data_IF_236362794264
#
_entry.id   IF_236362794264
#
_cell.length_a   1.000
_cell.length_b   1.000
_cell.length_c   1.000
_cell.angle_alpha   90.00
_cell.angle_beta   90.00
_cell.angle_gamma   90.00
#
_symmetry.space_group_name_H-M   'P 1'
#
loop_
_entity.id
_entity.type
_entity.pdbx_description
1 polymer ?
#
# COMPACT_ATOMS: atom_id res chain seq x y z
N UNK A 1 -12.00 -3.04 8.68
CA UNK A 1 -11.22 -2.37 9.79
C UNK A 1 -11.35 -0.57 9.00
N UNK A 2 -11.80 0.38 10.43
CA UNK A 2 -11.38 1.80 10.12
C UNK A 2 -10.33 2.22 10.32
N UNK A 3 -9.99 3.52 9.25
CA UNK A 3 -8.72 3.86 10.47
C UNK A 3 -8.38 4.40 11.60
N UNK A 4 -9.34 4.67 12.42
CA UNK A 4 -9.26 4.25 14.19
C UNK A 4 -8.58 3.03 14.38
N UNK A 5 -9.05 2.07 14.19
CA UNK A 5 -8.63 0.89 14.72
C UNK A 5 -7.52 0.29 13.79
N UNK A 6 -7.16 0.80 12.51
CA UNK A 6 -6.16 0.61 12.08
C UNK A 6 -4.85 1.43 13.17
N UNK A 7 -4.88 2.61 13.18
CA UNK A 7 -3.82 3.23 14.09
C UNK A 7 -3.75 2.67 15.31
N UNK A 8 -4.41 1.89 16.20
CA UNK A 8 -4.34 0.87 17.65
C UNK A 8 -3.15 0.00 17.29
N UNK A 9 -3.47 -0.88 16.04
CA UNK A 9 -2.47 -1.37 15.73
C UNK A 9 -0.81 -0.87 15.02
N UNK A 10 -0.84 0.21 14.98
CA UNK A 10 0.67 0.86 14.36
C UNK A 10 1.35 1.09 15.54
N UNK A 11 2.69 0.47 15.46
CA UNK A 11 3.93 1.07 16.35
C UNK A 11 4.09 2.39 15.75
N UNK A 12 4.94 2.59 16.67
CA UNK A 12 5.40 4.00 16.80
C UNK A 12 6.29 4.32 15.28
N UNK A 13 6.34 4.78 14.49
CA UNK A 13 6.92 5.13 13.02
C UNK A 13 6.54 4.42 12.04
N UNK A 14 5.41 3.59 12.12
CA UNK A 14 4.51 2.90 11.11
C UNK A 14 3.91 4.51 9.92
N UNK A 15 4.96 4.15 8.73
CA UNK A 15 4.46 4.52 7.34
C UNK A 15 3.16 4.07 7.14
N UNK A 16 1.58 5.39 7.22
CA UNK A 16 0.88 5.19 5.90
C UNK A 16 0.82 6.14 4.92
N UNK A 17 0.43 5.50 3.86
CA UNK A 17 0.18 6.12 2.85
C UNK A 17 -0.64 7.60 2.87
N UNK A 18 -0.41 8.43 2.46
CA UNK A 18 -1.12 9.69 2.55
C UNK A 18 -2.68 9.53 1.66
N UNK A 19 -3.71 9.59 2.06
CA UNK A 19 -4.88 9.20 1.47
C UNK A 19 -5.72 8.28 2.39
N UNK A 20 -7.02 8.82 2.68
CA UNK A 20 -7.62 7.70 3.04
C UNK A 20 -8.36 6.79 2.22
N UNK A 21 -8.15 7.13 0.86
CA UNK A 21 -8.93 5.94 0.35
C UNK A 21 -8.07 4.45 0.04
N UNK A 22 -6.59 4.72 0.25
CA UNK A 22 -5.84 4.04 0.36
C UNK A 22 -5.54 2.65 1.31
N UNK A 23 -6.40 3.23 2.35
CA UNK A 23 -7.06 2.19 3.47
C UNK A 23 -7.68 0.91 2.85
N UNK A 24 -8.17 0.91 1.93
CA UNK A 24 -9.19 -0.21 1.42
C UNK A 24 -7.82 -1.43 1.11
N UNK A 25 -6.81 -0.96 0.25
CA UNK A 25 -6.00 -1.34 -0.31
C UNK A 25 -4.78 -2.83 0.83
N UNK A 26 -4.89 -1.78 1.88
CA UNK A 26 -4.02 -2.72 3.42
C UNK A 26 -5.05 -4.13 3.69
N UNK A 27 -3.93 -4.98 3.53
CA UNK A 27 -4.10 -6.71 3.58
C UNK A 27 -3.54 -6.68 4.86
N UNK A 28 -2.93 -6.13 5.80
CA UNK A 28 -2.47 -6.75 7.04
C UNK A 28 -0.92 -5.80 7.45
N UNK A 29 -0.50 -6.39 8.70
CA UNK A 29 0.75 -5.64 9.45
C UNK A 29 1.37 -6.91 9.17
N UNK A 30 2.88 -6.39 8.84
CA UNK A 30 4.18 -7.42 9.17
C UNK A 30 4.52 -7.80 10.55
N UNK A 31 5.10 -8.87 10.81
CA UNK A 31 5.99 -9.40 12.11
C UNK A 31 6.90 -8.14 12.78
N UNK A 32 7.32 -7.19 11.91
CA UNK A 32 8.44 -5.87 12.30
C UNK A 32 7.36 -4.77 12.02
N UNK A 33 6.20 -4.82 11.92
CA UNK A 33 5.42 -3.70 12.41
C UNK A 33 5.48 -2.80 11.35
N UNK A 34 5.65 -3.09 10.07
CA UNK A 34 5.09 -2.51 8.76
C UNK A 34 3.52 -3.01 8.15
N UNK A 35 2.81 -1.85 7.79
CA UNK A 35 1.87 -1.78 6.70
C UNK A 35 1.93 -2.26 6.10
N UNK A 36 1.31 -3.86 5.39
CA UNK A 36 0.94 -4.37 4.07
C UNK A 36 0.20 -4.16 2.77
N UNK A 37 0.48 -3.51 2.17
CA UNK A 37 -0.37 -3.16 0.93
C UNK A 37 -0.54 -3.96 -0.22
N UNK A 38 -1.63 -4.25 -0.85
CA UNK A 38 -2.00 -4.77 -1.99
C UNK A 38 -1.90 -3.90 -3.38
N UNK A 39 -0.42 -4.14 -3.88
CA UNK A 39 -0.45 -3.32 -5.41
C UNK A 39 -1.50 -3.13 -6.22
N UNK A 40 -2.61 -4.84 -6.56
CA UNK A 40 -3.41 -4.67 -7.18
C UNK A 40 -5.09 -3.61 -7.02
N UNK A 41 -4.93 -3.63 -5.46
CA UNK A 41 -5.62 -2.64 -5.18
C UNK A 41 -4.91 -1.22 -4.90
N UNK A 42 -4.20 -1.04 -4.64
CA UNK A 42 -3.55 0.23 -4.64
C UNK A 42 -3.60 0.98 -5.86
N UNK A 43 -3.82 0.20 -7.12
CA UNK A 43 -3.88 0.67 -8.82
C UNK A 43 -5.23 0.80 -9.34
N UNK A 44 -5.78 -0.27 -8.82
CA UNK A 44 -7.80 0.28 -8.31
C UNK A 44 -7.91 1.13 -7.89
N UNK A 45 -7.28 1.36 -6.72
CA UNK A 45 -7.89 3.34 -6.12
C UNK A 45 -7.07 4.35 -6.80
N UNK A 46 -6.02 4.56 -7.65
CA UNK A 46 -6.06 5.40 -8.67
C UNK A 46 -6.47 5.48 -9.68
N UNK A 47 -7.14 4.48 -10.55
CA UNK A 47 -7.92 4.06 -11.40
C UNK A 47 -9.50 4.65 -11.59
N UNK A 48 -9.54 5.13 -10.16
CA UNK A 48 -10.67 6.30 -9.66
C UNK A 48 -10.51 7.96 -10.60
N UNK A 49 -9.10 7.75 -10.97
CA UNK A 49 -8.86 9.24 -11.54
C UNK A 49 -8.04 9.22 -12.83
N UNK A 50 -7.82 7.74 -12.93
CA UNK A 50 -7.41 8.09 -14.52
C UNK A 50 -6.58 6.18 -15.28
N UNK A 51 -6.35 6.43 -16.03
CA UNK A 51 -6.12 4.78 -17.10
C UNK A 51 -5.25 3.68 -16.05
N UNK A 52 -5.56 2.50 -16.52
CA UNK A 52 -4.64 1.52 -16.18
C UNK A 52 -3.04 1.61 -15.78
N UNK A 53 -2.63 2.04 -17.19
CA UNK A 53 -1.26 2.32 -17.74
C UNK A 53 -0.76 3.22 -16.56
N UNK A 54 -1.63 4.76 -16.44
CA UNK A 54 -1.07 6.25 -15.77
C UNK A 54 -1.40 6.00 -14.24
N UNK A 55 -2.29 4.94 -13.74
CA UNK A 55 -2.50 4.72 -12.25
C UNK A 55 -1.21 3.67 -11.89
N UNK A 56 -0.27 2.48 -12.70
CA UNK A 56 0.53 2.10 -12.63
C UNK A 56 2.08 2.66 -12.54
N UNK A 57 1.95 3.56 -13.57
CA UNK A 57 3.10 4.84 -13.70
C UNK A 57 3.12 5.67 -12.42
N UNK A 58 1.73 5.91 -12.18
CA UNK A 58 2.01 7.01 -11.00
C UNK A 58 2.19 6.03 -9.12
N UNK A 59 2.33 5.02 -9.45
CA UNK A 59 2.05 4.26 -7.97
C UNK A 59 3.57 3.85 -8.50
N UNK A 60 4.15 3.44 -9.37
CA UNK A 60 5.65 3.46 -9.14
C UNK A 60 6.62 4.42 -9.37
N UNK A 61 6.64 5.70 -9.65
CA UNK A 61 6.69 6.69 -9.60
C UNK A 61 6.79 7.22 -8.20
N UNK A 62 5.62 7.95 -7.88
CA UNK A 62 5.36 8.37 -6.52
C UNK A 62 5.51 7.33 -5.37
N UNK A 63 5.00 6.43 -5.53
CA UNK A 63 4.94 5.24 -3.87
C UNK A 63 6.40 4.50 -3.96
N UNK A 64 6.58 3.36 -4.50
CA UNK A 64 7.83 2.75 -5.16
C UNK A 64 9.11 3.03 -4.88
N UNK A 65 8.94 4.09 -5.91
CA UNK A 65 10.04 4.81 -5.66
C UNK A 65 10.70 5.45 -4.42
N UNK A 66 9.20 5.90 -3.94
CA UNK A 66 9.87 6.41 -2.71
C UNK A 66 9.92 5.62 -1.14
N UNK A 67 9.36 4.61 -1.44
CA UNK A 67 9.76 3.27 -0.15
C UNK A 67 11.09 3.73 0.53
N UNK A 68 12.70 3.49 -0.11
CA UNK A 68 13.59 3.87 0.14
C UNK A 68 13.97 4.65 1.24
N UNK A 69 13.65 5.80 1.15
CA UNK A 69 13.42 7.04 1.75
C UNK A 69 12.11 7.46 2.75
N UNK A 70 11.16 7.04 3.01
CA UNK A 70 10.46 6.26 4.22
C UNK A 70 10.62 6.26 5.01
N UNK A 71 11.51 5.68 5.43
CA UNK A 71 12.18 4.75 6.43
C UNK A 71 12.00 3.73 6.88
N UNK A 72 12.74 2.99 8.29
CA UNK A 72 12.78 1.84 8.44
C UNK A 72 11.57 1.42 8.41
N UNK A 73 10.11 1.90 8.99
CA UNK A 73 8.98 1.50 8.63
C UNK A 73 8.32 1.60 7.63
N UNK A 74 8.77 1.77 6.69
CA UNK A 74 8.42 1.66 4.80
C UNK A 74 7.34 0.97 4.72
N UNK A 75 6.06 1.26 4.07
CA UNK A 75 4.82 0.19 3.68
C UNK A 75 5.92 -0.87 2.93
N UNK A 76 4.94 -2.50 3.40
CA UNK A 76 5.59 -3.39 2.32
C UNK A 76 4.13 -3.07 0.67
N UNK A 77 4.68 -3.16 -0.20
CA UNK A 77 3.94 -3.11 -1.37
C UNK A 77 3.80 -4.62 -1.87
N UNK A 78 2.79 -5.41 -1.95
CA UNK A 78 2.62 -7.15 -2.15
C UNK A 78 2.34 -7.24 -3.44
N UNK A 79 2.46 -7.59 -4.33
CA UNK A 79 1.44 -8.49 -5.67
C UNK A 79 1.73 -9.55 -5.29
N UNK A 80 -0.15 -10.52 -5.15
CA UNK A 80 -0.49 -11.59 -5.22
C UNK A 80 0.10 -12.04 -6.37
N UNK A 81 0.23 -13.71 -6.21
CA UNK A 81 0.83 -14.45 -7.20
C UNK A 81 -0.66 -15.26 -7.64
N UNK A 82 -1.10 -15.30 -7.95
CA UNK A 82 -2.42 -16.52 -8.45
C UNK A 82 -1.57 -17.90 -9.28
N UNK A 83 -1.63 -18.97 -7.99
CA UNK A 83 -0.97 -19.98 -8.71
C UNK A 83 -1.76 -21.04 -9.25
N UNK A 84 -3.03 -20.54 -9.56
CA UNK A 84 -3.81 -21.30 -10.67
C UNK A 84 -3.19 -21.19 -12.51
N UNK A 85 -2.68 -19.96 -12.81
CA UNK A 85 -2.28 -19.68 -13.71
C UNK A 85 -1.11 -20.22 -14.18
N UNK A 86 -0.03 -21.16 -13.55
CA UNK A 86 1.76 -21.57 -13.78
C UNK A 86 1.09 -23.02 -14.23
#
# INVERSE_FOLDING_TARGET
MNREELLDWCEEGTVILEGEEYDQAIVGISTDGKLVYDYDELVNVLMEDMTPEEAMDYLDYNTLRAIPYMGDKAPIIMRRIDWEVM
#
